data_IF_718238929677
#
_entry.id   IF_718238929677
#
_cell.length_a   1.000
_cell.length_b   1.000
_cell.length_c   1.000
_cell.angle_alpha   90.00
_cell.angle_beta   90.00
_cell.angle_gamma   90.00
#
_symmetry.space_group_name_H-M   'P 1'
#
loop_
_entity.id
_entity.type
_entity.pdbx_description
1 polymer ?
#
# COMPACT_ATOMS: atom_id res chain seq x y z
N UNK A 1 -2.02 -15.06 16.45
CA UNK A 1 -2.17 -15.03 17.46
C UNK A 1 -3.73 -14.02 17.42
N UNK A 2 -3.80 -12.61 15.47
CA UNK A 2 -4.90 -12.29 15.40
C UNK A 2 -6.32 -12.99 15.53
N UNK A 3 -6.19 -14.04 14.49
CA UNK A 3 -7.06 -15.41 14.31
C UNK A 3 -7.78 -15.93 15.04
N UNK A 4 -6.72 -16.46 16.50
CA UNK A 4 -7.37 -16.96 17.65
C UNK A 4 -8.03 -15.67 18.34
N UNK A 5 -7.65 -14.59 18.15
CA UNK A 5 -8.31 -13.08 19.16
C UNK A 5 -9.82 -13.43 18.46
N UNK A 6 -10.14 -13.67 17.18
CA UNK A 6 -11.42 -13.49 16.22
C UNK A 6 -12.17 -15.04 16.60
N UNK A 7 -11.71 -15.69 17.05
CA UNK A 7 -12.21 -17.22 17.33
C UNK A 7 -12.82 -17.17 18.77
N UNK A 8 -12.31 -16.00 19.62
CA UNK A 8 -12.55 -15.88 21.04
C UNK A 8 -13.57 -15.05 20.88
N UNK A 9 -13.75 -14.06 20.31
CA UNK A 9 -14.68 -13.28 19.76
C UNK A 9 -16.14 -14.25 19.88
N UNK A 10 -16.04 -15.32 18.98
CA UNK A 10 -17.05 -15.63 18.45
C UNK A 10 -17.95 -16.56 19.74
N UNK A 11 -16.84 -16.75 20.74
CA UNK A 11 -17.32 -18.10 21.78
C UNK A 11 -18.67 -16.99 22.43
N UNK A 12 -18.64 -15.48 22.31
CA UNK A 12 -19.45 -14.51 23.44
C UNK A 12 -20.68 -15.03 22.73
N UNK A 13 -21.04 -15.86 21.45
CA UNK A 13 -22.72 -15.98 21.12
C UNK A 13 -23.34 -14.25 20.99
N UNK A 14 -22.74 -13.13 20.60
CA UNK A 14 -23.44 -11.96 20.76
C UNK A 14 -24.69 -11.61 20.16
N UNK A 15 -25.51 -11.40 20.24
CA UNK A 15 -26.71 -10.49 19.55
C UNK A 15 -26.59 -9.60 19.16
N UNK A 16 -25.15 -8.50 19.58
CA UNK A 16 -25.00 -7.25 18.63
C UNK A 16 -23.82 -7.05 18.51
N UNK A 17 -23.28 -7.10 16.97
CA UNK A 17 -21.52 -6.71 16.95
C UNK A 17 -21.99 -5.35 16.51
N UNK A 18 -20.97 -3.95 17.26
CA UNK A 18 -20.79 -3.12 16.80
C UNK A 18 -19.41 -2.90 16.29
N UNK A 19 -18.87 -2.90 15.18
CA UNK A 19 -17.57 -2.74 14.67
C UNK A 19 -17.01 -1.29 14.69
N UNK A 20 -15.88 -1.36 14.49
CA UNK A 20 -15.05 0.03 14.63
C UNK A 20 -15.29 1.20 13.84
N UNK A 21 -15.75 0.93 12.41
CA UNK A 21 -16.06 0.97 10.96
C UNK A 21 -17.06 -0.03 10.52
N UNK A 22 -18.03 0.93 9.91
CA UNK A 22 -19.16 -0.06 9.36
C UNK A 22 -20.62 0.14 10.32
N UNK A 23 -21.87 -0.27 9.63
CA UNK A 23 -22.65 -0.72 10.44
C UNK A 23 -22.67 -2.18 11.45
N UNK A 24 -23.68 -1.53 12.46
CA UNK A 24 -24.02 -2.94 13.86
C UNK A 24 -24.51 -3.98 12.80
N UNK A 25 -23.95 -4.75 12.99
CA UNK A 25 -24.53 -6.39 12.71
C UNK A 25 -25.28 -7.16 13.80
N UNK A 26 -26.74 -7.56 13.43
CA UNK A 26 -27.66 -8.11 14.44
C UNK A 26 -28.00 -9.52 13.93
N UNK A 27 -28.02 -10.11 15.36
CA UNK A 27 -28.41 -11.55 14.89
C UNK A 27 -27.05 -12.71 14.97
N UNK A 28 -27.30 -13.77 16.51
CA UNK A 28 -25.83 -14.04 16.63
C UNK A 28 -25.32 -14.89 15.41
N UNK A 29 -26.60 -15.74 14.72
CA UNK A 29 -25.85 -16.65 13.45
C UNK A 29 -24.98 -15.96 12.56
N UNK A 30 -25.74 -14.67 12.61
CA UNK A 30 -24.84 -13.51 11.15
C UNK A 30 -23.29 -12.90 11.31
N UNK A 31 -23.46 -12.81 13.07
CA UNK A 31 -22.39 -12.60 13.55
C UNK A 31 -21.41 -13.72 13.68
N UNK A 32 -21.84 -14.78 14.36
CA UNK A 32 -20.81 -15.79 14.18
C UNK A 32 -20.00 -16.39 12.64
N UNK A 33 -20.98 -16.51 11.48
CA UNK A 33 -20.45 -16.08 10.17
C UNK A 33 -19.69 -14.89 9.59
N UNK A 34 -19.81 -14.04 9.85
CA UNK A 34 -18.96 -13.10 9.77
C UNK A 34 -17.94 -12.76 9.94
N UNK A 35 -17.56 -13.62 11.69
CA UNK A 35 -16.63 -13.56 12.68
C UNK A 35 -15.99 -14.51 12.17
N UNK A 36 -16.32 -16.03 11.47
CA UNK A 36 -15.38 -16.50 10.87
C UNK A 36 -15.38 -16.86 9.59
N UNK A 37 -16.02 -16.12 8.81
CA UNK A 37 -15.22 -15.85 7.30
C UNK A 37 -13.77 -14.08 7.81
N UNK A 38 -13.82 -13.48 8.62
CA UNK A 38 -13.00 -13.10 9.06
C UNK A 38 -12.25 -13.55 9.55
N UNK A 39 -11.92 -14.52 10.45
CA UNK A 39 -11.03 -15.22 10.83
C UNK A 39 -9.95 -15.93 9.52
N UNK A 40 -11.31 -16.63 9.08
CA UNK A 40 -10.71 -17.11 7.85
C UNK A 40 -9.79 -16.54 6.83
N UNK A 41 -10.40 -15.29 6.45
CA UNK A 41 -9.30 -14.14 5.54
C UNK A 41 -8.31 -14.04 6.28
N UNK A 42 -7.91 -13.98 7.63
CA UNK A 42 -6.36 -13.41 8.30
C UNK A 42 -5.74 -14.39 8.34
N UNK A 43 -6.25 -15.58 8.68
CA UNK A 43 -5.65 -16.75 8.38
C UNK A 43 -4.99 -17.84 7.22
N UNK A 44 -6.24 -17.29 5.91
CA UNK A 44 -5.66 -17.56 4.64
C UNK A 44 -4.49 -16.89 4.10
N UNK A 45 -4.52 -15.33 4.53
CA UNK A 45 -2.98 -14.13 4.21
C UNK A 45 -2.17 -14.92 5.25
N UNK A 46 -2.24 -15.10 6.27
CA UNK A 46 -1.16 -15.54 6.76
C UNK A 46 -0.20 -16.93 6.70
N UNK A 47 -1.13 -17.95 6.59
CA UNK A 47 -0.64 -19.23 6.09
C UNK A 47 -0.39 -19.46 4.83
N UNK A 48 -1.24 -18.48 3.85
CA UNK A 48 -0.15 -18.65 2.41
C UNK A 48 1.02 -17.82 2.82
N UNK A 49 1.49 -16.81 3.30
CA UNK A 49 2.44 -16.18 3.17
C UNK A 49 3.56 -16.71 3.70
N UNK A 50 2.79 -17.42 4.67
CA UNK A 50 4.43 -18.58 5.45
C UNK A 50 4.66 -19.51 4.46
N UNK A 51 3.79 -20.05 3.60
CA UNK A 51 3.88 -21.54 2.88
C UNK A 51 4.67 -21.00 1.47
N UNK A 52 4.95 -19.47 0.54
CA UNK A 52 5.44 -19.10 0.15
C UNK A 52 6.72 -18.91 0.51
N UNK A 53 7.02 -17.87 1.98
CA UNK A 53 7.97 -17.48 2.27
C UNK A 53 8.77 -19.40 2.57
N UNK A 54 8.03 -20.17 3.13
CA UNK A 54 8.82 -21.34 3.07
C UNK A 54 9.48 -22.11 1.42
N UNK A 55 9.51 -21.68 0.32
CA UNK A 55 9.26 -21.93 -0.82
C UNK A 55 10.59 -20.62 -1.17
N UNK A 56 11.06 -19.80 -0.12
CA UNK A 56 12.46 -18.79 -0.79
C UNK A 56 11.56 -17.51 -1.37
N UNK A 57 10.22 -17.52 -1.71
CA UNK A 57 9.72 -15.84 -2.25
C UNK A 57 10.26 -14.72 -1.39
N UNK A 58 10.40 -13.83 -1.75
CA UNK A 58 10.23 -12.42 -1.29
C UNK A 58 8.95 -11.94 -1.29
N UNK A 59 8.85 -10.75 -0.22
CA UNK A 59 7.73 -10.36 0.24
C UNK A 59 6.79 -9.95 -0.96
N UNK A 60 7.72 -9.12 -2.35
CA UNK A 60 7.18 -8.56 -3.51
C UNK A 60 5.97 -9.27 -4.18
N UNK A 61 7.07 -10.75 -4.48
CA UNK A 61 6.73 -11.89 -5.34
C UNK A 61 5.33 -12.78 -4.40
N UNK A 62 5.17 -13.00 -3.23
CA UNK A 62 3.90 -13.35 -3.02
C UNK A 62 3.26 -12.30 -2.69
N UNK A 63 3.01 -11.10 -2.48
CA UNK A 63 1.60 -10.03 -3.40
C UNK A 63 1.04 -10.76 -4.28
N UNK A 64 1.59 -10.77 -5.15
CA UNK A 64 1.72 -11.25 -6.30
C UNK A 64 0.93 -12.49 -6.40
N UNK A 65 1.28 -13.58 -6.17
CA UNK A 65 1.31 -14.69 -6.21
C UNK A 65 -0.12 -15.41 -5.24
N UNK A 66 -0.74 -14.35 -4.41
CA UNK A 66 -1.15 -14.68 -3.32
C UNK A 66 -2.34 -13.92 -3.36
N UNK A 67 -3.62 -14.43 -4.02
CA UNK A 67 -4.96 -13.87 -4.09
C UNK A 67 -6.01 -14.23 -3.12
N UNK A 68 -6.90 -13.77 -3.05
CA UNK A 68 -7.94 -14.19 -1.73
C UNK A 68 -8.73 -15.05 -2.50
N UNK A 69 -9.76 -15.79 -2.11
CA UNK A 69 -10.46 -16.92 -2.65
C UNK A 69 -11.56 -15.56 -2.96
N UNK A 70 -12.24 -16.38 -3.84
CA UNK A 70 -13.62 -15.27 -4.45
C UNK A 70 -14.62 -14.99 -3.09
N UNK A 71 -14.49 -16.39 -2.49
CA UNK A 71 -15.68 -16.27 -0.89
C UNK A 71 -15.39 -15.12 -0.02
N UNK A 72 -14.05 -14.98 -0.12
CA UNK A 72 -13.58 -13.67 0.99
C UNK A 72 -13.60 -12.39 0.12
N UNK A 73 -12.95 -12.58 -0.95
CA UNK A 73 -13.03 -11.45 -1.70
C UNK A 73 -14.18 -10.28 -1.83
N UNK A 74 -15.18 -11.43 -2.70
CA UNK A 74 -16.83 -10.75 -2.36
C UNK A 74 -17.59 -10.33 -1.01
N UNK A 75 -17.15 -11.20 -0.09
CA UNK A 75 -17.76 -10.41 0.98
C UNK A 75 -18.17 -9.17 1.64
N UNK A 76 -19.22 -8.55 1.90
CA UNK A 76 -19.60 -7.45 1.98
C UNK A 76 -18.80 -6.52 3.00
N UNK A 77 -18.51 -7.29 4.02
CA UNK A 77 -17.44 -6.62 5.32
C UNK A 77 -16.18 -6.81 5.14
N UNK A 78 -15.31 -7.74 4.49
CA UNK A 78 -14.10 -8.28 3.94
C UNK A 78 -13.55 -6.95 3.06
N UNK A 79 -14.15 -6.16 2.46
CA UNK A 79 -13.73 -5.25 1.65
C UNK A 79 -12.19 -5.02 2.23
N UNK A 80 -12.11 -4.42 1.22
CA UNK A 80 -10.03 -3.89 1.61
C UNK A 80 -10.37 -1.88 2.00
N UNK A 81 -11.11 -1.63 2.99
CA UNK A 81 -11.43 -0.49 2.90
C UNK A 81 -10.46 0.93 3.81
N UNK A 82 -9.88 -0.11 4.46
CA UNK A 82 -8.69 0.49 5.45
C UNK A 82 -7.33 -0.43 5.27
N UNK A 83 -7.44 -1.69 5.78
CA UNK A 83 -5.93 -2.36 5.58
C UNK A 83 -6.69 -2.96 3.86
N UNK A 84 -5.26 -3.69 3.65
CA UNK A 84 -5.29 -4.72 2.73
C UNK A 84 -4.20 -5.64 3.03
N UNK A 85 -4.80 -7.24 2.53
CA UNK A 85 -3.99 -7.93 2.72
C UNK A 85 -2.70 -8.03 1.96
N UNK A 86 -3.07 -7.60 0.45
CA UNK A 86 -1.03 -7.08 0.18
C UNK A 86 -0.05 -6.27 1.26
N UNK A 87 -0.82 -5.59 1.57
CA UNK A 87 0.42 -4.76 2.99
C UNK A 87 0.50 -6.00 4.12
N UNK A 88 -0.38 -6.77 4.69
CA UNK A 88 -0.01 -7.65 5.43
C UNK A 88 0.59 -8.67 5.18
N UNK A 89 0.75 -9.11 3.83
CA UNK A 89 1.85 -9.83 3.31
C UNK A 89 3.64 -9.56 3.74
N UNK A 90 3.95 -8.53 3.47
CA UNK A 90 5.31 -7.51 3.46
C UNK A 90 5.41 -7.87 5.48
N UNK A 91 4.46 -7.03 5.76
CA UNK A 91 4.07 -6.91 7.52
C UNK A 91 4.21 -8.64 8.08
N UNK A 92 4.08 -9.68 7.52
CA UNK A 92 4.17 -10.97 8.14
C UNK A 92 5.41 -11.40 7.67
N UNK A 93 5.89 -11.07 7.03
CA UNK A 93 7.44 -11.73 6.51
C UNK A 93 8.81 -10.94 7.52
N UNK A 94 8.24 -9.59 7.71
CA UNK A 94 8.99 -8.82 8.64
C UNK A 94 8.80 -9.60 9.85
N UNK A 95 7.71 -9.50 10.35
CA UNK A 95 7.61 -10.28 11.77
C UNK A 95 8.24 -11.77 12.09
N UNK A 96 8.69 -12.67 11.11
CA UNK A 96 9.41 -13.52 11.23
C UNK A 96 10.49 -13.92 10.74
N UNK A 97 10.99 -12.86 9.80
CA UNK A 97 12.24 -12.91 9.18
C UNK A 97 13.21 -11.42 9.29
N UNK A 98 12.26 -10.40 10.02
CA UNK A 98 12.86 -9.47 10.32
C UNK A 98 13.02 -8.53 9.04
N UNK A 99 13.94 -7.01 8.84
CA UNK A 99 13.67 -6.30 7.22
C UNK A 99 14.68 -6.65 6.45
N UNK A 100 15.34 -7.51 6.82
CA UNK A 100 15.78 -8.26 5.46
C UNK A 100 15.46 -9.26 4.49
N UNK A 101 15.54 -8.87 3.27
CA UNK A 101 14.62 -9.75 2.19
C UNK A 101 15.28 -10.67 1.38
N UNK A 102 16.52 -10.84 1.88
CA UNK A 102 17.45 -12.24 1.31
C UNK A 102 18.46 -11.53 0.10
N UNK A 103 18.26 -10.49 -0.55
CA UNK A 103 19.05 -9.67 -1.35
C UNK A 103 19.95 -8.60 -0.76
N UNK A 104 21.69 -9.34 -0.89
CA UNK A 104 22.46 -8.17 -0.13
C UNK A 104 22.68 -6.74 -0.74
N UNK A 105 21.79 -6.39 -1.83
CA UNK A 105 21.79 -5.06 -2.75
C UNK A 105 21.55 -4.36 -1.21
N UNK A 106 20.28 -4.51 -0.83
CA UNK A 106 19.21 -4.11 0.40
C UNK A 106 20.05 -3.62 1.23
N UNK A 107 21.43 -4.20 1.74
CA UNK A 107 21.99 -3.71 3.20
C UNK A 107 22.60 -2.69 3.00
N UNK A 108 23.16 -2.22 1.75
CA UNK A 108 24.11 -0.55 2.03
C UNK A 108 23.60 -0.27 0.34
N UNK A 109 22.35 0.16 0.10
CA UNK A 109 21.98 0.72 -1.39
C UNK A 109 22.35 1.83 -1.74
N UNK A 110 22.82 2.65 -2.87
CA UNK A 110 23.08 3.67 -3.17
C UNK A 110 21.90 4.62 -2.73
N UNK A 111 22.23 5.64 -2.27
CA UNK A 111 22.21 7.28 -1.18
C UNK A 111 20.60 7.22 -2.43
N UNK A 112 19.28 7.56 -1.66
CA UNK A 112 18.43 8.19 -2.57
C UNK A 112 18.22 9.08 -3.24
N UNK A 113 19.39 9.81 -3.75
CA UNK A 113 18.86 11.06 -4.35
C UNK A 113 20.24 10.63 -5.82
N UNK A 114 21.26 10.29 -5.26
CA UNK A 114 22.32 9.80 -6.64
C UNK A 114 22.29 8.63 -6.55
N UNK A 115 21.26 7.61 -6.41
CA UNK A 115 20.14 6.53 -7.27
C UNK A 115 19.61 6.93 -8.46
N UNK A 116 18.55 8.68 -7.84
CA UNK A 116 17.53 9.01 -8.61
C UNK A 116 18.37 9.35 -9.41
N UNK A 117 19.37 10.08 -9.57
CA UNK A 117 20.27 10.56 -10.52
C UNK A 117 20.79 9.90 -11.50
N UNK A 118 21.44 8.86 -11.31
CA UNK A 118 21.50 7.48 -11.90
C UNK A 118 20.65 7.10 -12.83
N UNK A 119 19.14 6.82 -12.48
CA UNK A 119 17.94 6.23 -13.25
C UNK A 119 17.34 7.65 -13.87
N UNK A 120 18.15 8.86 -13.40
CA UNK A 120 17.72 9.43 -14.53
C UNK A 120 18.34 9.75 -15.49
N UNK A 121 19.89 9.60 -15.60
CA UNK A 121 20.79 9.42 -16.96
C UNK A 121 20.33 8.24 -17.65
N UNK A 122 20.45 7.25 -16.88
CA UNK A 122 20.31 6.21 -17.73
C UNK A 122 18.84 6.13 -18.80
N UNK A 123 17.77 6.89 -18.14
CA UNK A 123 16.55 6.60 -18.35
C UNK A 123 16.26 8.30 -19.86
N UNK A 124 17.47 8.29 -20.30
CA UNK A 124 17.37 9.58 -20.91
C UNK A 124 17.50 11.15 -20.34
N UNK A 125 17.67 11.76 -19.13
CA UNK A 125 17.58 12.68 -18.34
C UNK A 125 15.83 13.21 -18.46
N UNK A 126 15.75 14.15 -17.71
CA UNK A 126 14.56 14.78 -16.90
C UNK A 126 13.39 14.79 -17.61
N UNK A 127 14.04 15.64 -19.17
CA UNK A 127 13.07 15.82 -20.26
C UNK A 127 12.18 14.74 -20.60
N UNK A 128 13.04 14.00 -20.79
CA UNK A 128 12.48 12.24 -21.88
C UNK A 128 11.48 11.87 -19.97
N UNK A 129 11.71 11.39 -19.13
CA UNK A 129 11.41 11.43 -18.10
C UNK A 129 10.26 11.66 -17.90
N UNK A 130 9.76 13.03 -17.87
CA UNK A 130 8.42 13.93 -17.20
C UNK A 130 7.67 13.58 -19.10
N UNK A 131 8.22 13.63 -19.76
CA UNK A 131 7.18 13.64 -21.23
C UNK A 131 6.84 12.00 -20.70
N UNK A 132 7.65 10.94 -20.41
CA UNK A 132 7.43 9.73 -20.33
C UNK A 132 6.04 9.59 -19.39
N UNK A 133 5.96 10.23 -17.88
CA UNK A 133 5.52 10.28 -16.94
C UNK A 133 3.86 10.89 -17.79
N UNK A 134 4.23 11.50 -18.55
CA UNK A 134 2.28 12.68 -18.94
C UNK A 134 2.48 11.28 -19.74
N UNK A 135 2.60 10.56 -20.51
CA UNK A 135 1.83 9.88 -21.35
C UNK A 135 1.67 9.08 -20.90
N UNK A 136 1.86 8.02 -19.79
CA UNK A 136 1.27 6.78 -19.13
C UNK A 136 0.37 7.87 -17.82
N UNK A 137 0.14 8.76 -17.76
CA UNK A 137 -0.98 9.89 -17.10
C UNK A 137 -1.81 9.98 -17.82
N UNK A 138 -1.98 10.47 -19.11
CA UNK A 138 -2.56 10.45 -19.93
C UNK A 138 -2.94 8.86 -20.96
N UNK A 139 -1.89 7.54 -20.64
CA UNK A 139 -2.65 6.92 -20.95
C UNK A 139 -3.74 5.76 -20.11
N UNK A 140 -3.98 6.52 -18.79
CA UNK A 140 -4.36 5.60 -17.47
C UNK A 140 -3.60 5.22 -16.67
N UNK A 141 -2.06 5.14 -16.96
CA UNK A 141 -1.69 4.16 -16.22
C UNK A 141 -0.68 5.57 -14.84
N UNK A 142 -1.50 6.46 -13.83
CA UNK A 142 -0.91 7.09 -13.00
C UNK A 142 -0.69 6.40 -11.99
N UNK A 143 -0.13 5.14 -11.33
CA UNK A 143 0.83 4.56 -10.58
C UNK A 143 2.14 4.95 -11.54
N UNK A 144 2.33 4.46 -12.86
CA UNK A 144 3.92 4.78 -13.39
C UNK A 144 4.08 5.63 -13.22
N UNK A 145 3.14 6.76 -13.69
CA UNK A 145 3.22 8.10 -13.96
C UNK A 145 3.62 9.03 -12.96
N UNK A 146 3.57 8.75 -11.44
CA UNK A 146 4.02 8.82 -10.35
C UNK A 146 5.01 8.61 -10.07
N UNK A 147 5.46 7.39 -10.30
CA UNK A 147 6.99 6.59 -10.36
C UNK A 147 7.92 7.41 -11.13
N UNK A 148 7.23 7.39 -12.35
CA UNK A 148 8.44 8.79 -13.03
C UNK A 148 9.13 9.64 -12.43
N UNK A 149 7.84 10.67 -11.99
CA UNK A 149 7.90 12.34 -11.73
C UNK A 149 8.65 11.55 -10.40
N UNK A 150 8.02 10.86 -9.31
CA UNK A 150 8.86 10.50 -8.41
C UNK A 150 10.94 10.55 -8.23
N UNK A 151 11.34 10.08 -9.02
CA UNK A 151 12.68 9.79 -9.62
C UNK A 151 13.27 11.95 -10.15
N UNK A 152 12.24 12.30 -10.64
CA UNK A 152 12.93 13.53 -11.06
C UNK A 152 12.58 14.53 -9.28
N UNK A 153 11.67 14.42 -8.73
CA UNK A 153 11.21 15.27 -7.66
C UNK A 153 12.54 15.20 -6.21
N UNK A 154 13.09 13.63 -6.48
CA UNK A 154 13.90 13.30 -5.67
C UNK A 154 15.29 13.99 -6.16
N UNK A 155 15.18 14.01 -7.16
CA UNK A 155 16.82 14.76 -7.49
C UNK A 155 16.63 16.27 -7.22
N UNK A 156 15.63 16.81 -7.45
CA UNK A 156 14.86 18.34 -7.26
C UNK A 156 13.68 18.91 -6.64
N UNK A 157 13.60 18.78 -5.49
CA UNK A 157 12.52 19.07 -4.83
C UNK A 157 11.73 20.08 -5.04
N UNK A 158 12.07 20.86 -5.82
CA UNK A 158 11.86 22.39 -5.83
C UNK A 158 11.51 22.19 -7.75
N UNK A 159 11.50 21.24 -8.36
CA UNK A 159 11.18 21.45 -9.63
C UNK A 159 9.64 21.15 -10.02
N UNK A 160 9.31 22.53 -10.08
CA UNK A 160 7.66 22.73 -10.09
C UNK A 160 6.83 21.84 -10.96
N UNK A 161 7.59 21.41 -12.07
CA UNK A 161 6.79 21.14 -13.22
C UNK A 161 6.77 19.70 -13.12
N UNK A 162 7.61 18.89 -12.42
CA UNK A 162 7.66 17.62 -12.08
C UNK A 162 6.87 17.17 -10.61
N UNK A 163 6.62 18.19 -9.67
CA UNK A 163 5.33 18.12 -8.41
C UNK A 163 4.29 18.20 -9.26
N UNK A 164 3.75 19.00 -10.29
CA UNK A 164 3.04 19.14 -10.64
C UNK A 164 2.43 17.84 -11.32
N UNK A 165 3.27 17.23 -11.98
CA UNK A 165 3.13 15.73 -12.50
C UNK A 165 3.02 15.06 -11.58
N UNK A 166 3.91 14.97 -10.32
CA UNK A 166 3.20 13.60 -9.54
C UNK A 166 2.14 13.94 -8.81
N UNK A 167 2.00 15.19 -8.83
CA UNK A 167 0.71 15.41 -7.75
C UNK A 167 -1.12 14.90 -8.32
N UNK A 168 -0.57 15.55 -9.77
CA UNK A 168 -2.20 14.86 -11.08
C UNK A 168 -2.04 13.31 -10.82
N UNK A 169 -0.70 12.63 -10.73
CA UNK A 169 -0.98 11.80 -11.05
C UNK A 169 -1.17 10.84 -9.96
N UNK A 170 -0.66 11.25 -8.18
CA UNK A 170 -1.53 10.87 -7.03
C UNK A 170 -2.64 10.70 -7.09
N UNK A 171 -3.28 12.33 -7.61
CA UNK A 171 -4.93 12.43 -7.58
C UNK A 171 -5.66 11.71 -8.26
N UNK A 172 -4.94 11.15 -9.66
CA UNK A 172 -6.07 10.16 -10.22
C UNK A 172 -5.63 8.72 -9.37
N UNK A 173 -5.04 8.51 -9.51
CA UNK A 173 -4.49 7.04 -8.65
C UNK A 173 -5.09 7.03 -7.15
N UNK A 174 -5.58 8.10 -6.43
CA UNK A 174 -5.88 8.33 -4.74
C UNK A 174 -7.73 7.98 -5.22
N UNK A 175 -8.48 8.76 -6.17
CA UNK A 175 -9.64 8.70 -6.33
C UNK A 175 -9.97 7.05 -6.77
N UNK A 176 -9.11 6.68 -7.71
CA UNK A 176 -9.64 5.21 -8.04
C UNK A 176 -9.11 3.94 -6.75
N UNK A 177 -8.87 4.60 -5.49
CA UNK A 177 -8.63 3.53 -4.50
C UNK A 177 -10.30 3.75 -3.57
N UNK A 178 -10.10 2.26 -3.17
CA UNK A 178 -11.60 1.68 -2.39
C UNK A 178 -10.88 2.03 -0.77
N UNK A 179 -9.38 1.72 -0.58
CA UNK A 179 -8.83 2.24 0.73
C UNK A 179 -8.79 3.34 0.96
N UNK A 180 -9.87 3.76 2.56
CA UNK A 180 -9.33 4.87 3.01
C UNK A 180 -8.23 5.86 2.99
N UNK A 181 -7.53 4.90 3.41
CA UNK A 181 -5.70 5.59 3.75
C UNK A 181 -4.94 5.48 2.91
N UNK A 182 -5.35 4.86 1.92
CA UNK A 182 -4.33 5.29 0.49
C UNK A 182 -4.80 5.79 -0.08
N UNK A 183 -6.00 6.21 -0.74
CA UNK A 183 -6.46 7.37 -0.59
C UNK A 183 -6.32 9.19 -0.31
N UNK A 184 -6.23 8.50 0.95
CA UNK A 184 -6.04 10.04 2.12
C UNK A 184 -4.57 10.27 1.69
N UNK A 185 -3.43 9.08 1.73
CA UNK A 185 -2.32 9.51 1.78
C UNK A 185 -1.95 9.87 0.15
N UNK A 186 -2.61 9.56 -0.80
CA UNK A 186 -2.21 10.15 -2.36
C UNK A 186 -3.15 11.64 -2.22
N UNK A 187 -3.78 11.66 -2.22
CA UNK A 187 -4.20 13.39 -1.86
C UNK A 187 -3.66 14.36 -0.93
N UNK A 188 -3.06 13.84 0.37
CA UNK A 188 -2.39 14.67 1.08
C UNK A 188 -1.30 14.92 0.40
N UNK A 189 -0.60 14.18 -0.19
CA UNK A 189 0.83 13.98 -0.98
C UNK A 189 0.97 14.85 -2.17
N UNK A 190 -0.13 15.04 -2.90
CA UNK A 190 -0.87 16.08 -3.52
C UNK A 190 -0.68 17.16 -3.25
N UNK A 191 -1.61 17.43 -2.68
CA UNK A 191 -1.46 19.11 -1.92
C UNK A 191 -0.27 19.56 -1.59
N UNK A 192 0.55 18.56 -0.40
CA UNK A 192 2.40 18.73 -0.60
C UNK A 192 2.90 19.43 -1.30
N UNK A 193 2.94 18.28 -2.21
CA UNK A 193 3.23 18.91 -4.01
C UNK A 193 3.45 19.95 -4.19
N UNK A 194 1.83 20.53 -4.44
CA UNK A 194 1.32 21.95 -4.64
C UNK A 194 1.55 22.66 -4.03
N UNK A 195 1.94 22.79 -2.38
CA UNK A 195 2.50 23.58 -2.22
C UNK A 195 1.06 24.47 -1.17
N UNK A 196 0.05 23.48 -0.87
CA UNK A 196 -1.42 23.99 -0.63
C UNK A 196 -0.94 23.40 1.12
N UNK A 197 -0.55 22.46 1.64
CA UNK A 197 -0.16 22.40 2.60
C UNK A 197 1.23 22.61 3.27
N UNK A 198 1.53 23.06 3.97
CA UNK A 198 2.56 23.14 4.71
C UNK A 198 3.18 22.14 5.41
N UNK A 199 4.51 22.02 5.11
CA UNK A 199 4.97 20.15 5.50
C UNK A 199 5.76 20.54 7.10
N UNK A 200 5.03 21.58 7.73
CA UNK A 200 5.10 21.81 9.56
C UNK A 200 4.47 20.62 9.69
N UNK A 201 3.48 19.98 9.19
CA UNK A 201 1.97 19.58 9.99
C UNK A 201 2.01 17.68 10.01
N UNK A 202 3.78 17.13 9.85
CA UNK A 202 3.83 15.77 10.31
C UNK A 202 3.34 14.63 8.84
N UNK A 203 3.25 15.36 8.13
CA UNK A 203 2.86 14.54 7.05
C UNK A 203 4.32 14.01 6.85
N UNK A 204 4.42 12.42 6.56
CA UNK A 204 5.35 11.47 6.19
C UNK A 204 6.10 11.73 5.03
N UNK A 205 6.98 13.22 5.20
CA UNK A 205 7.76 13.23 3.72
C UNK A 205 8.85 11.69 3.53
N UNK A 206 8.36 10.52 3.00
CA UNK A 206 9.25 9.99 2.51
C UNK A 206 10.45 10.16 1.88
N UNK A 207 11.38 10.87 2.59
CA UNK A 207 12.59 11.32 2.11
C UNK A 207 13.03 12.54 1.84
N UNK A 208 13.13 12.99 3.48
CA UNK A 208 14.52 13.82 3.95
C UNK A 208 14.98 13.38 5.01
N UNK A 209 16.12 12.50 5.09
CA UNK A 209 17.07 13.62 6.09
C UNK A 209 17.23 14.73 6.02
N UNK A 210 17.83 15.52 6.55
CA UNK A 210 18.26 17.09 6.11
C UNK A 210 20.03 16.28 6.32
#
# INVERSE_FOLDING_TARGET
IWAQGVDRLREFNADILIPHHGHPVEGADKISKLLTDYRDAIQFVHDQTLRYMNKGYTPDEIKEVVTMPTRLQDHPWLGEFYGSYKHSIPAICVGYLGWYQGDPITLEPTPWVERAQRYLDMMGGRETVLARARDALHGGDAQWAAELATWVVRVDKSDAEARAVKADALRVWAYNQKNATWRNWGLTSALELDGELDQAGGGMVLGSPD
#
